data_IF_906824027831
#
_entry.id   IF_906824027831
#
_cell.length_a   1.000
_cell.length_b   1.000
_cell.length_c   1.000
_cell.angle_alpha   90.00
_cell.angle_beta   90.00
_cell.angle_gamma   90.00
#
_symmetry.space_group_name_H-M   'P 1'
#
loop_
_entity.id
_entity.type
_entity.pdbx_description
1 polymer ?
#
# COMPACT_ATOMS: atom_id res chain seq x y z
N UNK A 1 -26.29 19.14 -19.49
CA UNK A 1 -25.34 18.58 -18.59
C UNK A 1 -25.62 16.83 -17.85
N UNK A 2 -24.83 16.36 -18.67
CA UNK A 2 -24.32 14.86 -18.85
C UNK A 2 -24.09 14.82 -17.45
N UNK A 3 -25.16 13.48 -16.93
CA UNK A 3 -24.87 13.16 -15.74
C UNK A 3 -23.96 11.93 -15.65
N UNK A 4 -22.85 11.50 -14.75
CA UNK A 4 -22.19 10.28 -15.32
C UNK A 4 -22.41 9.45 -14.89
N UNK A 5 -22.35 8.30 -15.71
CA UNK A 5 -22.76 6.68 -15.73
C UNK A 5 -22.67 6.42 -14.20
N UNK A 6 -24.08 5.87 -13.76
CA UNK A 6 -24.51 5.16 -12.45
C UNK A 6 -22.87 4.31 -12.55
N UNK A 7 -23.14 3.28 -13.21
CA UNK A 7 -22.00 2.63 -13.05
C UNK A 7 -20.29 2.65 -12.94
N UNK A 8 -19.93 3.73 -13.19
CA UNK A 8 -18.49 4.70 -13.15
C UNK A 8 -18.77 5.01 -11.55
N UNK A 9 -20.11 5.74 -11.51
CA UNK A 9 -19.97 6.19 -9.90
C UNK A 9 -19.97 5.25 -8.94
N UNK A 10 -20.81 3.71 -8.95
CA UNK A 10 -20.56 2.51 -8.54
C UNK A 10 -19.23 1.85 -8.26
N UNK A 11 -18.48 1.92 -9.36
CA UNK A 11 -17.32 1.31 -9.64
C UNK A 11 -16.63 1.64 -8.66
N UNK A 12 -16.17 3.48 -8.86
CA UNK A 12 -15.43 4.30 -8.30
C UNK A 12 -15.83 4.41 -6.70
N UNK A 13 -17.38 4.10 -6.30
CA UNK A 13 -17.55 4.05 -4.48
C UNK A 13 -17.16 2.56 -4.14
N UNK A 14 -17.18 1.65 -5.16
CA UNK A 14 -16.71 0.31 -4.61
C UNK A 14 -15.21 0.31 -4.69
N UNK A 15 -14.25 0.94 -5.00
CA UNK A 15 -12.91 1.03 -5.43
C UNK A 15 -12.88 2.11 -4.15
N UNK A 16 -13.76 3.09 -3.49
CA UNK A 16 -13.03 3.49 -2.64
C UNK A 16 -13.13 2.91 -1.06
N UNK A 17 -14.45 1.86 -1.06
CA UNK A 17 -15.04 1.28 -0.18
C UNK A 17 -13.99 0.12 -0.02
N UNK A 18 -13.72 -0.48 -1.00
CA UNK A 18 -13.09 -1.78 -0.57
C UNK A 18 -11.49 -0.78 -0.59
N UNK A 19 -10.77 0.22 -0.86
CA UNK A 19 -9.85 0.44 -0.36
C UNK A 19 -9.61 0.49 1.44
N UNK A 20 -10.86 1.47 1.85
CA UNK A 20 -10.67 1.58 2.85
C UNK A 20 -11.22 0.47 3.69
N UNK A 21 -11.52 -0.67 3.60
CA UNK A 21 -12.30 -1.80 4.31
C UNK A 21 -10.49 -2.83 4.02
N UNK A 22 -10.08 -3.01 3.01
CA UNK A 22 -8.49 -3.47 3.24
C UNK A 22 -7.51 -2.81 4.13
N UNK A 23 -7.41 -1.33 3.91
CA UNK A 23 -7.09 -0.63 5.34
C UNK A 23 -7.02 -0.96 6.40
N UNK A 24 -8.54 -1.17 6.61
CA UNK A 24 -8.63 -1.37 8.53
C UNK A 24 -8.32 -2.31 8.56
N UNK A 25 -8.11 -3.44 7.68
CA UNK A 25 -8.20 -4.89 8.13
C UNK A 25 -6.53 -5.74 7.95
N UNK A 26 -5.58 -4.95 7.32
CA UNK A 26 -4.34 -4.83 7.78
C UNK A 26 -3.39 -4.08 8.29
N UNK A 27 -2.84 -4.70 9.31
CA UNK A 27 -2.02 -3.80 10.18
C UNK A 27 -0.56 -3.77 9.29
N UNK A 28 0.16 -2.81 9.82
CA UNK A 28 1.66 -2.65 9.10
C UNK A 28 2.60 -4.23 9.05
N UNK A 29 2.25 -5.21 10.01
CA UNK A 29 3.30 -5.92 9.82
C UNK A 29 2.45 -6.82 8.34
N UNK A 30 1.06 -6.77 8.35
CA UNK A 30 0.39 -7.51 7.40
C UNK A 30 0.90 -7.06 6.23
N UNK A 31 1.14 -6.00 6.32
CA UNK A 31 1.75 -5.24 4.89
C UNK A 31 2.91 -4.58 4.24
N UNK A 32 3.87 -5.39 5.44
CA UNK A 32 5.45 -5.69 5.04
C UNK A 32 5.30 -6.77 4.44
N UNK A 33 4.89 -7.84 4.90
CA UNK A 33 4.77 -9.48 4.57
C UNK A 33 4.08 -9.34 2.52
N UNK A 34 3.00 -8.59 2.66
CA UNK A 34 2.49 -8.63 1.37
C UNK A 34 3.48 -7.87 0.69
N UNK A 35 4.60 -6.57 1.21
CA UNK A 35 5.12 -5.78 -0.18
C UNK A 35 6.19 -6.58 -0.48
N UNK A 36 6.58 -7.75 0.93
CA UNK A 36 7.67 -8.71 0.78
C UNK A 36 7.39 -9.51 -0.54
N UNK A 37 6.30 -10.46 -0.62
CA UNK A 37 5.61 -11.26 -1.29
C UNK A 37 5.48 -10.43 -2.82
N UNK A 38 5.18 -9.26 -2.67
CA UNK A 38 5.17 -8.29 -4.11
C UNK A 38 6.26 -8.25 -4.75
N UNK A 39 7.56 -7.72 -4.19
CA UNK A 39 8.76 -7.53 -4.17
C UNK A 39 9.20 -8.65 -5.07
N UNK A 40 9.43 -9.72 -4.53
CA UNK A 40 9.77 -11.29 -4.66
C UNK A 40 8.91 -11.60 -5.86
N UNK A 41 7.82 -11.63 -6.28
CA UNK A 41 7.22 -11.84 -7.15
C UNK A 41 7.85 -10.99 -8.54
N UNK A 42 8.22 -10.01 -8.20
CA UNK A 42 8.82 -9.14 -9.42
C UNK A 42 10.32 -10.23 -10.39
N UNK A 43 11.00 -10.38 -9.27
CA UNK A 43 12.13 -10.92 -9.66
C UNK A 43 12.47 -12.92 -9.69
N UNK A 44 11.52 -13.12 -9.23
CA UNK A 44 11.17 -15.00 -8.98
C UNK A 44 10.13 -15.22 -9.64
N UNK A 45 10.07 -16.32 -10.16
CA UNK A 45 8.95 -17.35 -10.87
C UNK A 45 8.60 -18.02 -9.42
N UNK A 46 9.17 -18.60 -8.47
CA UNK A 46 8.69 -19.42 -7.45
C UNK A 46 8.98 -18.41 -6.21
N UNK A 47 7.60 -17.84 -5.66
CA UNK A 47 7.28 -17.59 -4.18
C UNK A 47 6.93 -18.46 -3.77
N UNK A 48 7.62 -19.01 -2.27
CA UNK A 48 7.73 -20.17 -1.40
C UNK A 48 7.83 -19.15 -0.04
N UNK A 49 7.35 -19.68 1.32
CA UNK A 49 7.20 -19.34 2.60
C UNK A 49 8.87 -19.58 2.86
N UNK A 50 9.24 -20.23 2.78
CA UNK A 50 11.24 -20.23 3.14
C UNK A 50 11.71 -19.00 2.39
N UNK A 51 11.31 -18.22 1.09
CA UNK A 51 11.95 -16.91 0.26
C UNK A 51 11.72 -15.95 1.04
N UNK A 52 10.37 -15.65 1.33
CA UNK A 52 9.62 -14.61 2.10
C UNK A 52 10.18 -14.58 3.69
N UNK A 53 10.50 -15.99 4.55
CA UNK A 53 11.21 -16.41 5.69
C UNK A 53 12.06 -15.39 5.80
N UNK A 54 13.29 -15.60 4.49
CA UNK A 54 14.74 -15.39 4.08
C UNK A 54 14.95 -14.15 3.86
N UNK A 55 13.78 -13.15 3.62
CA UNK A 55 13.60 -12.10 2.66
C UNK A 55 13.89 -11.24 4.20
N UNK A 56 12.62 -11.60 4.75
CA UNK A 56 12.20 -10.48 5.82
C UNK A 56 13.25 -11.22 7.04
N UNK A 57 14.27 -11.72 7.31
CA UNK A 57 14.45 -12.79 8.69
C UNK A 57 13.58 -13.07 9.83
N UNK A 58 12.85 -13.62 9.35
CA UNK A 58 12.05 -14.27 10.42
C UNK A 58 11.98 -15.48 10.31
N UNK A 59 10.97 -16.39 11.24
CA UNK A 59 11.12 -17.68 11.01
C UNK A 59 9.48 -18.17 10.20
N UNK A 60 10.48 -19.52 9.84
CA UNK A 60 8.82 -20.32 8.79
C UNK A 60 7.99 -19.80 9.55
N UNK A 61 7.49 -20.62 10.68
CA UNK A 61 5.56 -20.57 11.45
C UNK A 61 5.42 -19.07 11.18
N UNK A 62 5.63 -17.83 11.49
CA UNK A 62 5.42 -16.62 11.80
C UNK A 62 4.96 -16.32 10.39
N UNK A 63 5.76 -16.65 8.85
CA UNK A 63 5.45 -16.33 7.73
C UNK A 63 4.37 -17.23 7.33
N UNK A 64 4.20 -18.28 7.92
CA UNK A 64 2.93 -19.35 7.90
C UNK A 64 1.34 -18.76 8.28
N UNK A 65 1.79 -18.10 9.64
CA UNK A 65 0.60 -17.73 9.88
C UNK A 65 0.13 -16.43 9.06
N UNK A 66 0.94 -15.63 8.87
CA UNK A 66 0.39 -13.84 8.35
C UNK A 66 0.13 -14.51 6.87
N UNK A 67 0.43 -15.52 6.05
CA UNK A 67 0.12 -16.00 4.76
C UNK A 67 -1.38 -16.60 4.64
N UNK A 68 -1.55 -17.31 6.09
CA UNK A 68 -2.98 -17.53 6.15
C UNK A 68 -3.70 -16.76 6.20
N UNK A 69 -3.63 -15.86 6.84
CA UNK A 69 -4.42 -14.08 6.49
C UNK A 69 -4.28 -13.57 5.81
N UNK A 70 -3.35 -13.46 4.90
CA UNK A 70 -3.76 -12.81 3.34
C UNK A 70 -4.42 -13.70 2.92
N UNK A 71 -4.29 -15.07 2.78
CA UNK A 71 -5.26 -15.84 2.07
C UNK A 71 -6.48 -15.88 2.27
N UNK A 72 -6.96 -15.54 3.81
CA UNK A 72 -8.51 -15.54 4.17
C UNK A 72 -8.88 -13.97 3.16
N UNK A 73 -8.13 -13.15 3.08
CA UNK A 73 -8.15 -11.70 3.03
C UNK A 73 -8.19 -11.69 1.51
N UNK A 74 -7.97 -12.38 0.66
CA UNK A 74 -7.70 -12.67 -0.63
C UNK A 74 -6.68 -11.94 -1.26
N UNK A 75 -5.43 -11.79 -0.80
CA UNK A 75 -4.60 -11.04 -1.09
C UNK A 75 -3.27 -12.05 -1.68
N UNK A 76 -3.38 -13.11 -1.33
CA UNK A 76 -2.67 -14.20 -2.06
C UNK A 76 -3.55 -15.59 -2.14
N UNK A 77 -3.16 -16.37 -3.11
CA UNK A 77 -3.71 -18.13 -3.53
C UNK A 77 -2.05 -18.77 -2.99
N UNK A 78 -2.58 -20.01 -2.47
CA UNK A 78 -1.03 -21.37 -2.29
C UNK A 78 -2.09 -22.57 -3.46
N UNK A 79 -1.07 -22.88 -4.06
CA UNK A 79 -0.87 -23.85 -4.90
C UNK A 79 -0.54 -25.22 -3.39
N UNK A 80 -0.77 -26.67 -4.47
CA UNK A 80 -0.06 -27.51 -3.80
C UNK A 80 1.43 -28.11 -3.57
N UNK A 81 1.73 -27.48 -3.84
CA UNK A 81 3.51 -27.69 -4.18
C UNK A 81 3.68 -26.14 -3.63
N UNK A 82 3.16 -25.72 -2.39
CA UNK A 82 3.38 -24.28 -1.61
C UNK A 82 3.72 -23.25 -2.95
N UNK A 83 4.15 -23.12 -3.95
CA UNK A 83 4.07 -21.57 -4.89
C UNK A 83 3.03 -20.77 -4.13
N UNK A 84 3.23 -19.52 -4.28
CA UNK A 84 2.39 -18.91 -3.64
C UNK A 84 2.11 -17.57 -4.91
N UNK A 85 1.04 -16.99 -5.26
CA UNK A 85 0.49 -15.73 -5.91
C UNK A 85 -0.02 -15.58 -5.77
N UNK A 86 0.08 -13.92 -5.91
CA UNK A 86 -0.84 -12.46 -5.56
C UNK A 86 -2.04 -13.08 -6.59
N UNK A 87 -3.54 -12.17 -5.60
CA UNK A 87 -4.18 -12.08 -6.71
C UNK A 87 -4.32 -10.66 -7.47
N UNK A 88 -5.21 -10.72 -8.11
CA UNK A 88 -5.53 -8.64 -8.64
C UNK A 88 -5.75 -8.08 -7.86
N UNK A 89 -6.79 -8.43 -6.54
CA UNK A 89 -6.16 -7.69 -5.26
C UNK A 89 -5.22 -7.49 -4.72
N UNK A 90 -4.44 -8.25 -4.35
CA UNK A 90 -3.02 -8.44 -3.65
C UNK A 90 -2.21 -7.57 -4.49
N UNK A 91 -2.19 -7.83 -5.47
CA UNK A 91 -1.47 -6.29 -6.59
C UNK A 91 -1.68 -5.32 -6.46
N UNK A 92 -2.63 -5.39 -6.72
CA UNK A 92 -3.28 -3.75 -6.47
C UNK A 92 -3.52 -2.81 -4.90
N UNK A 93 -3.52 -3.44 -3.78
CA UNK A 93 -3.11 -3.21 -2.24
C UNK A 93 -1.67 -3.53 -2.47
N UNK A 94 -0.56 -4.06 -3.04
CA UNK A 94 0.72 -3.77 -2.52
C UNK A 94 1.25 -2.45 -3.43
N UNK A 95 0.88 -2.51 -4.60
CA UNK A 95 1.05 -0.81 -5.10
C UNK A 95 0.46 -0.28 -4.42
N UNK A 96 -0.84 0.26 -4.10
CA UNK A 96 -1.01 1.53 -3.34
C UNK A 96 -0.12 1.64 -2.67
N UNK A 97 -0.31 0.37 -1.31
CA UNK A 97 1.12 0.44 -0.05
C UNK A 97 2.01 1.19 -0.48
N UNK A 98 3.20 0.49 -1.61
CA UNK A 98 4.34 1.07 -1.96
C UNK A 98 4.59 2.13 -2.17
N UNK A 99 3.23 3.03 -3.31
CA UNK A 99 3.46 4.78 -3.55
C UNK A 99 3.33 5.05 -2.27
N UNK A 100 1.97 4.52 -1.29
CA UNK A 100 2.39 5.66 -0.10
C UNK A 100 3.24 5.63 0.82
N UNK A 101 3.99 4.30 0.55
CA UNK A 101 4.97 4.19 1.58
C UNK A 101 5.95 5.01 0.98
N UNK A 102 6.88 5.44 -0.24
CA UNK A 102 7.51 5.54 -1.24
C UNK A 102 7.19 7.32 -0.86
N UNK A 103 5.83 8.14 -1.10
CA UNK A 103 5.80 9.43 -0.42
C UNK A 103 5.92 9.34 0.95
N UNK A 104 5.48 8.64 2.28
CA UNK A 104 6.18 8.72 3.70
C UNK A 104 7.41 9.14 3.65
N UNK A 105 8.23 7.84 2.96
CA UNK A 105 9.75 7.85 3.01
C UNK A 105 10.47 9.50 2.75
N UNK A 106 9.33 9.97 1.04
CA UNK A 106 10.19 10.95 0.81
C UNK A 106 10.11 12.27 2.01
N UNK A 107 9.34 12.53 2.42
CA UNK A 107 8.47 13.21 3.82
C UNK A 107 8.74 12.58 5.29
N UNK A 108 9.86 11.70 4.87
CA UNK A 108 10.24 11.27 6.84
C UNK A 108 10.65 12.31 7.36
N UNK A 109 10.29 12.66 8.93
CA UNK A 109 10.29 13.62 9.11
C UNK A 109 11.80 13.70 10.02
N UNK A 110 12.51 14.56 10.27
CA UNK A 110 13.71 14.70 10.33
C UNK A 110 13.85 14.27 12.28
N UNK A 111 14.68 13.32 12.28
CA UNK A 111 14.60 12.73 13.67
C UNK A 111 16.05 13.00 14.79
N UNK A 112 16.35 12.61 15.68
CA UNK A 112 18.00 13.26 16.18
C UNK A 112 18.61 12.04 16.66
N UNK A 113 18.18 11.15 15.61
CA UNK A 113 19.46 9.75 15.81
C UNK A 113 19.26 9.08 14.33
N UNK A 114 19.93 8.24 14.12
CA UNK A 114 20.44 7.70 13.02
C UNK A 114 19.99 6.33 13.05
N UNK A 115 18.26 6.50 11.59
CA UNK A 115 17.62 5.37 11.92
C UNK A 115 18.48 3.82 10.52
N UNK A 116 18.93 3.08 10.66
CA UNK A 116 19.14 1.71 9.85
C UNK A 116 17.88 2.20 8.65
N UNK A 117 17.98 1.64 7.71
CA UNK A 117 16.97 1.43 6.07
C UNK A 117 15.65 0.45 7.22
N UNK A 118 15.89 -0.45 7.63
CA UNK A 118 15.16 -1.28 8.28
C UNK A 118 13.81 -0.57 9.15
N UNK A 119 15.11 0.15 10.12
CA UNK A 119 14.13 0.96 11.04
C UNK A 119 13.10 2.26 10.82
N UNK A 120 13.83 3.14 9.76
CA UNK A 120 13.11 3.65 8.65
C UNK A 120 11.86 3.08 7.97
N UNK A 121 12.48 2.40 7.29
CA UNK A 121 11.29 1.49 6.21
C UNK A 121 9.98 1.16 7.65
N UNK A 122 10.24 0.42 8.91
CA UNK A 122 9.13 -0.07 9.62
C UNK A 122 8.31 0.92 9.92
N UNK A 123 9.15 1.78 10.50
CA UNK A 123 8.52 3.32 10.93
C UNK A 123 8.16 4.40 10.48
N UNK A 124 8.32 3.87 8.73
CA UNK A 124 7.71 4.94 7.32
C UNK A 124 6.02 4.05 7.08
N UNK A 125 6.33 2.45 7.48
CA UNK A 125 5.08 1.12 7.06
C UNK A 125 4.10 1.47 8.30
N UNK A 126 4.44 1.94 9.44
CA UNK A 126 3.75 2.30 10.66
C UNK A 126 2.88 3.53 10.52
N UNK A 127 3.64 4.51 9.79
CA UNK A 127 2.69 6.06 9.10
C UNK A 127 1.81 5.95 8.28
N UNK A 128 2.72 5.13 7.40
CA UNK A 128 1.60 4.58 6.10
C UNK A 128 0.30 4.31 6.46
N UNK A 129 0.06 3.26 7.31
CA UNK A 129 -1.13 2.74 8.29
C UNK A 129 -1.88 3.22 8.57
N UNK A 130 -1.27 3.98 9.53
CA UNK A 130 -1.54 5.16 10.63
C UNK A 130 -2.11 6.41 9.57
N UNK A 131 -1.95 7.16 8.87
CA UNK A 131 -2.14 8.08 8.24
C UNK A 131 -4.08 7.95 7.36
N UNK A 132 -4.65 8.80 7.43
CA UNK A 132 -5.82 8.90 6.41
C UNK A 132 -5.55 8.83 4.83
N UNK A 133 -6.63 8.19 3.66
CA UNK A 133 -6.37 8.16 2.57
C UNK A 133 -6.21 9.63 2.33
N UNK A 134 -6.36 10.70 2.79
CA UNK A 134 -7.10 11.64 2.07
C UNK A 134 -5.06 12.50 1.84
N UNK A 135 -4.36 12.04 3.17
CA UNK A 135 -3.51 12.20 3.20
C UNK A 135 -2.73 12.07 2.13
N UNK A 136 -2.49 11.02 1.06
CA UNK A 136 -2.01 10.72 -0.16
C UNK A 136 -2.66 10.87 -1.36
N UNK A 137 -4.00 11.19 -0.94
CA UNK A 137 -4.89 11.92 -2.84
C UNK A 137 -4.72 12.64 -3.10
N UNK A 138 -4.15 14.00 -2.21
CA UNK A 138 -3.84 15.51 -3.13
C UNK A 138 -5.16 16.21 -2.62
N UNK A 139 -6.31 15.68 -2.61
CA UNK A 139 -8.01 16.13 -2.50
C UNK A 139 -7.60 17.68 -1.63
N UNK A 140 -6.79 17.98 -1.03
CA UNK A 140 -6.46 19.25 -0.10
C UNK A 140 -6.22 20.37 -1.36
N UNK A 141 -4.95 20.05 -2.09
CA UNK A 141 -4.88 20.90 -3.21
C UNK A 141 -5.65 20.94 -4.04
N UNK A 142 -6.58 20.43 -4.90
CA UNK A 142 -7.94 20.33 -5.07
C UNK A 142 -9.20 21.50 -4.63
N UNK A 143 -9.27 21.48 -3.27
CA UNK A 143 -9.94 22.03 -2.83
C UNK A 143 -9.34 23.54 -2.15
N UNK A 144 -8.58 23.74 -2.08
CA UNK A 144 -8.14 24.93 -1.18
C UNK A 144 -6.66 25.58 -1.82
N UNK A 145 -6.14 24.79 -3.24
CA UNK A 145 -4.81 24.89 -3.92
C UNK A 145 -5.25 26.15 -5.15
N UNK A 146 -6.16 26.82 -5.44
CA UNK A 146 -6.33 27.51 -7.04
C UNK A 146 -6.26 29.43 -6.85
N UNK A 147 -6.35 29.37 -5.42
CA UNK A 147 -6.35 31.27 -5.87
C UNK A 147 -5.31 31.97 -5.90
N UNK A 148 -4.44 31.30 -6.62
CA UNK A 148 -2.92 31.84 -6.77
C UNK A 148 -2.76 32.14 -8.59
N UNK A 149 -3.54 32.17 -9.53
CA UNK A 149 -3.62 31.97 -10.84
C UNK A 149 -4.52 33.54 -11.55
N UNK A 150 -4.93 34.24 -10.51
CA UNK A 150 -5.59 35.33 -11.50
C UNK A 150 -4.93 36.43 -10.87
N UNK A 151 -3.61 36.61 -10.70
CA UNK A 151 -3.07 38.20 -10.74
C UNK A 151 -2.33 38.96 -11.25
N UNK A 152 -1.84 38.16 -12.53
CA UNK A 152 -1.09 38.58 -13.66
C UNK A 152 -1.85 38.93 -14.99
N UNK A 153 -2.85 39.19 -14.84
CA UNK A 153 -3.52 39.60 -16.67
C UNK A 153 -3.89 41.02 -16.23
N UNK A 154 -3.63 41.85 -14.91
CA UNK A 154 -4.34 42.91 -15.12
C UNK A 154 -3.57 44.34 -14.85
N UNK A 155 -1.86 43.91 -15.45
CA UNK A 155 -1.18 45.09 -15.81
C UNK A 155 -0.75 45.22 -17.09
N UNK A 156 -1.07 45.10 -18.16
CA UNK A 156 -0.74 45.64 -19.40
C UNK A 156 -1.62 46.84 -19.98
#
# INVERSE_FOLDING_TARGET
>A
ITLPNLSVIADAARGLISRRVVRMELTAAHLRYLLAIYDVSQTHLDICSRSIAEKLGVTKPSVVRIMNLLMERGMIVKEHYGKIYLTDRGIFVAKEVKKQLETVLANFPPVKIELTDDERCAAALALTSALPERAFTGEYDRLFGSDDETKTEMES
#
